data_IF_167111913211
#
_entry.id   IF_167111913211
#
_cell.length_a   1.000
_cell.length_b   1.000
_cell.length_c   1.000
_cell.angle_alpha   90.00
_cell.angle_beta   90.00
_cell.angle_gamma   90.00
#
_symmetry.space_group_name_H-M   'P 1'
#
loop_
_entity.id
_entity.type
_entity.pdbx_description
1 polymer ?
#
# COMPACT_ATOMS: atom_id res chain seq x y z
N UNK A 1 -18.92 -0.38 18.49
CA UNK A 1 -18.75 -0.33 16.56
C UNK A 1 -18.14 -1.80 16.20
N UNK A 2 -19.58 -2.78 16.03
CA UNK A 2 -18.68 -3.97 15.06
C UNK A 2 -18.11 -3.73 13.62
N UNK A 3 -17.78 -4.33 13.03
CA UNK A 3 -17.05 -4.57 11.93
C UNK A 3 -18.15 -5.49 11.12
N UNK A 4 -19.41 -4.82 10.47
CA UNK A 4 -20.05 -5.38 8.98
C UNK A 4 -19.50 -6.95 9.02
N UNK A 5 -20.61 -7.71 9.20
CA UNK A 5 -20.34 -8.99 8.45
C UNK A 5 -20.05 -9.11 6.95
N UNK A 6 -20.73 -8.40 6.33
CA UNK A 6 -20.67 -8.21 4.61
C UNK A 6 -19.22 -7.67 4.46
N UNK A 7 -18.75 -7.25 5.16
CA UNK A 7 -17.32 -6.78 4.79
C UNK A 7 -15.96 -7.67 5.36
N UNK A 8 -16.55 -8.47 6.58
CA UNK A 8 -16.22 -9.75 6.61
C UNK A 8 -15.74 -11.17 5.96
N UNK A 9 -17.26 -11.31 5.10
CA UNK A 9 -17.18 -12.32 3.89
C UNK A 9 -16.78 -11.75 2.64
N UNK A 10 -16.63 -10.61 2.42
CA UNK A 10 -16.33 -10.02 1.24
C UNK A 10 -14.62 -9.88 1.82
N UNK A 11 -14.10 -9.84 2.19
CA UNK A 11 -12.54 -9.69 2.46
C UNK A 11 -11.89 -11.20 2.50
N UNK A 12 -12.69 -12.28 2.95
CA UNK A 12 -12.52 -13.58 2.96
C UNK A 12 -12.84 -13.93 1.31
N UNK A 13 -13.77 -13.71 0.52
CA UNK A 13 -14.10 -14.17 -0.68
C UNK A 13 -13.00 -13.58 -1.33
N UNK A 14 -12.61 -11.95 -1.40
CA UNK A 14 -11.38 -11.75 -2.13
C UNK A 14 -10.26 -12.30 -2.01
N UNK A 15 -10.02 -12.78 -1.04
CA UNK A 15 -8.63 -13.68 -0.26
C UNK A 15 -8.86 -15.05 -0.84
N UNK A 16 -9.77 -15.38 -0.92
CA UNK A 16 -9.53 -16.87 -1.36
C UNK A 16 -9.90 -16.54 -2.83
N UNK A 17 -10.14 -16.19 -3.28
CA UNK A 17 -10.52 -15.82 -5.00
C UNK A 17 -8.77 -15.41 -5.73
N UNK A 18 -8.11 -14.19 -4.83
CA UNK A 18 -6.60 -14.36 -5.36
C UNK A 18 -5.49 -15.53 -5.14
N UNK A 19 -6.48 -16.63 -3.79
CA UNK A 19 -5.36 -17.23 -3.42
C UNK A 19 -5.72 -18.27 -4.59
N UNK A 20 -7.00 -18.65 -4.84
CA UNK A 20 -7.19 -19.92 -5.54
C UNK A 20 -7.25 -19.34 -7.23
N UNK A 21 -6.94 -18.19 -7.55
CA UNK A 21 -7.08 -18.04 -9.25
C UNK A 21 -5.86 -16.70 -9.27
N UNK A 22 -4.11 -17.09 -9.06
CA UNK A 22 -3.19 -16.21 -9.10
C UNK A 22 -3.02 -15.99 -10.46
N UNK A 23 -3.53 -16.58 -11.58
CA UNK A 23 -3.05 -15.95 -12.79
C UNK A 23 -3.87 -14.87 -13.54
N UNK A 24 -4.82 -14.18 -12.57
CA UNK A 24 -5.79 -13.00 -12.85
C UNK A 24 -4.64 -12.01 -12.42
N UNK A 25 -3.84 -12.15 -11.64
CA UNK A 25 -3.11 -10.89 -11.32
C UNK A 25 -1.97 -10.76 -12.43
N UNK A 26 -1.42 -11.65 -13.59
CA UNK A 26 -0.71 -11.48 -14.21
C UNK A 26 -1.58 -11.32 -15.81
N UNK A 27 -2.39 -12.02 -15.62
CA UNK A 27 -3.57 -11.65 -17.13
C UNK A 27 -3.82 -10.02 -16.85
N UNK A 28 -4.38 -9.64 -15.95
CA UNK A 28 -4.13 -7.66 -15.35
C UNK A 28 -2.98 -7.21 -15.53
N UNK A 29 -2.01 -7.70 -15.05
CA UNK A 29 -0.53 -6.98 -15.31
C UNK A 29 -0.34 -6.96 -17.02
N UNK A 30 -0.57 -8.09 -17.82
CA UNK A 30 0.20 -8.11 -18.99
C UNK A 30 -1.20 -7.42 -20.08
N UNK A 31 -2.46 -6.84 -19.29
CA UNK A 31 -2.98 -5.90 -20.12
C UNK A 31 -2.01 -4.42 -20.09
N UNK A 32 -1.28 -4.28 -19.31
CA UNK A 32 -0.66 -2.81 -19.59
C UNK A 32 1.16 -3.22 -19.89
N UNK A 33 1.25 -4.07 -20.62
CA UNK A 33 2.55 -5.01 -20.67
C UNK A 33 2.45 -5.08 -22.06
N UNK A 34 3.82 -4.33 -22.85
CA UNK A 34 4.28 -4.10 -24.18
C UNK A 34 5.25 -4.55 -24.65
N UNK A 35 5.36 -6.18 -25.45
CA UNK A 35 6.79 -6.51 -25.42
C UNK A 35 7.80 -5.55 -25.58
N UNK A 36 7.72 -4.46 -26.38
CA UNK A 36 8.94 -3.56 -26.81
C UNK A 36 9.11 -2.63 -26.05
N UNK A 37 8.21 -2.01 -25.60
CA UNK A 37 8.26 -0.83 -24.57
C UNK A 37 7.62 -1.07 -22.53
N UNK A 38 7.98 -2.45 -22.61
CA UNK A 38 7.27 -2.77 -20.97
C UNK A 38 5.86 -2.17 -20.93
N UNK A 39 6.05 -1.93 -19.23
CA UNK A 39 5.09 -1.01 -18.40
C UNK A 39 4.66 0.15 -19.29
N UNK A 40 4.15 0.37 -20.60
CA UNK A 40 4.36 2.00 -20.81
C UNK A 40 3.25 2.91 -19.97
N UNK A 41 2.85 2.68 -19.41
CA UNK A 41 1.88 3.85 -18.59
C UNK A 41 2.43 3.89 -17.15
N UNK A 42 3.84 3.19 -16.56
CA UNK A 42 4.95 3.39 -15.69
C UNK A 42 5.64 4.80 -16.01
N UNK A 43 6.32 4.81 -17.33
CA UNK A 43 6.44 6.16 -17.71
C UNK A 43 6.01 7.54 -17.82
N UNK A 44 4.70 7.28 -17.91
CA UNK A 44 3.98 8.55 -17.86
C UNK A 44 3.79 9.53 -16.71
N UNK A 45 4.03 10.99 -17.43
CA UNK A 45 4.06 12.05 -16.31
C UNK A 45 2.92 11.33 -15.25
N UNK A 46 1.52 11.77 -15.41
CA UNK A 46 0.94 11.28 -14.76
C UNK A 46 0.74 10.18 -13.94
N UNK A 47 1.52 8.93 -14.07
CA UNK A 47 2.07 8.10 -12.88
C UNK A 47 2.93 8.21 -12.47
N UNK A 48 3.94 9.05 -13.14
CA UNK A 48 4.96 9.63 -11.91
C UNK A 48 4.71 10.21 -10.90
N UNK A 49 3.69 11.95 -10.94
CA UNK A 49 3.25 12.42 -10.58
C UNK A 49 2.37 11.70 -9.25
N UNK A 50 1.06 10.49 -9.91
CA UNK A 50 0.89 9.98 -8.74
C UNK A 50 1.81 9.39 -8.09
N UNK A 51 2.58 8.87 -8.09
CA UNK A 51 3.82 7.62 -7.20
C UNK A 51 4.45 8.73 -6.54
N UNK A 52 5.20 9.70 -7.10
CA UNK A 52 5.47 10.69 -5.95
C UNK A 52 4.71 11.59 -5.43
N UNK A 53 3.46 11.92 -5.60
CA UNK A 53 2.34 12.67 -4.88
C UNK A 53 2.23 12.14 -3.39
N UNK A 54 1.88 10.58 -3.39
CA UNK A 54 1.52 9.98 -1.86
C UNK A 54 2.59 9.93 -0.59
N UNK A 55 3.69 9.61 -1.25
CA UNK A 55 4.53 9.93 0.00
C UNK A 55 4.27 11.76 0.63
N UNK A 56 4.53 12.46 -0.34
CA UNK A 56 4.58 13.78 -0.21
C UNK A 56 3.26 14.01 0.75
N UNK A 57 2.18 14.02 0.37
CA UNK A 57 1.19 13.89 1.05
C UNK A 57 0.49 13.69 2.62
N UNK A 58 1.39 12.34 2.57
CA UNK A 58 1.41 11.40 3.83
C UNK A 58 2.48 12.13 4.76
N UNK A 59 3.05 12.82 4.57
CA UNK A 59 4.43 13.59 5.21
C UNK A 59 3.59 14.79 5.86
N UNK A 60 3.09 15.63 4.51
CA UNK A 60 2.63 16.68 5.03
C UNK A 60 1.43 16.54 6.09
N UNK A 61 0.22 15.32 5.69
CA UNK A 61 -0.88 14.79 6.79
C UNK A 61 -0.11 14.82 7.96
N UNK A 62 0.86 13.48 7.93
CA UNK A 62 1.28 13.68 9.62
C UNK A 62 2.40 14.98 10.12
N UNK A 63 2.92 16.27 9.64
CA UNK A 63 3.15 17.04 10.50
C UNK A 63 1.56 17.99 10.69
N UNK A 64 0.96 18.11 9.75
CA UNK A 64 -0.76 18.46 10.02
C UNK A 64 -0.90 18.08 11.18
N UNK A 65 -1.34 17.07 11.69
CA UNK A 65 -1.55 16.36 12.61
C UNK A 65 -0.64 16.46 13.89
N UNK A 66 0.79 16.25 13.56
CA UNK A 66 1.66 16.82 15.06
C UNK A 66 1.42 17.93 15.56
N UNK A 67 1.01 19.20 14.14
CA UNK A 67 1.38 20.46 14.22
C UNK A 67 -0.56 20.79 15.04
N UNK A 68 -1.44 20.15 15.19
CA UNK A 68 -2.66 20.23 15.46
C UNK A 68 -2.69 19.70 16.76
N UNK A 69 -1.89 18.39 17.64
CA UNK A 69 -1.71 18.23 18.13
C UNK A 69 -1.31 19.05 19.53
N UNK A 70 0.01 19.74 18.81
CA UNK A 70 0.79 20.70 19.69
C UNK A 70 0.00 21.91 20.17
N UNK A 71 -0.81 22.49 18.80
CA UNK A 71 -1.80 23.91 19.31
C UNK A 71 -2.66 23.50 19.72
N UNK A 72 -3.41 22.33 19.61
CA UNK A 72 -4.21 21.63 20.80
C UNK A 72 -4.21 21.72 22.38
N UNK A 73 -3.10 21.05 22.41
CA UNK A 73 -2.52 21.02 23.93
C UNK A 73 -1.84 22.55 24.12
N UNK A 74 -1.36 23.21 23.94
CA UNK A 74 -1.01 24.74 24.18
C UNK A 74 -1.51 25.43 24.21
N UNK A 75 -2.63 25.49 23.71
CA UNK A 75 -4.47 26.32 23.89
C UNK A 75 -5.15 26.15 24.91
N UNK A 76 -5.03 24.74 24.61
CA UNK A 76 -6.33 23.70 25.70
C UNK A 76 -7.48 23.59 25.07
N UNK A 77 -8.06 24.38 23.58
CA UNK A 77 -8.79 24.16 22.69
C UNK A 77 -9.05 23.30 21.29
N UNK A 78 -9.99 22.82 21.30
CA UNK A 78 -10.22 22.24 20.07
C UNK A 78 -9.89 23.02 19.12
N UNK A 79 -9.56 22.54 17.94
CA UNK A 79 -9.34 22.96 16.56
C UNK A 79 -9.91 22.23 15.73
N UNK A 80 -10.43 23.07 14.74
CA UNK A 80 -11.57 22.35 13.53
C UNK A 80 -12.26 21.21 14.51
N UNK A 81 -13.19 21.83 15.59
CA UNK A 81 -13.85 20.94 16.51
C UNK A 81 -13.60 19.36 16.88
N UNK A 82 -12.08 18.95 16.67
CA UNK A 82 -11.35 18.11 16.76
C UNK A 82 -10.99 17.57 18.24
N UNK A 83 -11.03 16.95 18.98
CA UNK A 83 -10.27 16.70 20.23
C UNK A 83 -8.65 16.16 19.77
N UNK A 84 -7.96 16.55 20.86
CA UNK A 84 -6.45 16.05 20.97
C UNK A 84 -6.39 14.54 20.75
N UNK A 85 -7.43 14.33 21.30
CA UNK A 85 -7.44 12.81 21.67
C UNK A 85 -7.62 11.75 19.81
N UNK A 86 -8.93 12.71 19.01
CA UNK A 86 -9.09 12.62 17.48
C UNK A 86 -7.69 12.27 16.55
N UNK A 87 -6.76 13.42 17.23
CA UNK A 87 -6.02 13.92 15.81
C UNK A 87 -4.83 12.50 16.32
N UNK A 88 -4.59 12.04 17.41
CA UNK A 88 -3.41 11.25 18.03
C UNK A 88 -4.05 9.86 17.38
N UNK A 89 -5.26 9.77 17.95
CA UNK A 89 -5.81 8.14 17.22
C UNK A 89 -5.62 8.85 15.07
N UNK A 90 -5.91 9.57 14.53
CA UNK A 90 -5.55 9.71 12.93
C UNK A 90 -4.03 9.59 12.78
N UNK A 91 -3.07 9.66 14.08
CA UNK A 91 -1.97 9.85 13.48
C UNK A 91 -1.79 8.14 13.71
N UNK A 92 -2.31 8.15 14.82
CA UNK A 92 -1.71 6.21 14.81
C UNK A 92 -2.39 5.54 14.10
N UNK A 93 -3.41 5.89 13.13
CA UNK A 93 -3.57 4.67 12.55
C UNK A 93 -2.74 5.07 10.79
N UNK A 94 -2.31 6.63 11.06
CA UNK A 94 -1.39 6.12 10.02
C UNK A 94 -0.08 5.77 9.98
N UNK A 95 0.52 5.51 11.63
CA UNK A 95 1.72 5.25 11.77
C UNK A 95 1.59 3.62 12.22
N UNK A 96 0.86 2.86 12.50
CA UNK A 96 0.88 1.64 12.63
C UNK A 96 0.22 0.87 11.35
N UNK A 97 -0.80 1.65 10.77
CA UNK A 97 -1.42 0.86 9.28
C UNK A 97 -0.31 1.03 7.99
N UNK A 98 -0.24 1.98 7.26
CA UNK A 98 1.03 1.95 6.36
C UNK A 98 2.22 1.90 6.86
N UNK A 99 2.49 2.63 8.01
CA UNK A 99 3.88 2.24 8.57
C UNK A 99 4.45 1.13 9.14
N UNK A 100 3.92 0.43 10.10
CA UNK A 100 4.09 -0.37 10.73
C UNK A 100 4.02 -2.05 9.88
N UNK A 101 2.43 -1.56 9.89
CA UNK A 101 2.00 -3.31 9.50
C UNK A 101 1.95 -3.47 7.86
N UNK A 102 1.88 -2.18 7.22
CA UNK A 102 2.34 -2.39 5.51
C UNK A 102 4.01 -2.28 5.36
N UNK A 103 4.44 -1.82 5.54
CA UNK A 103 6.04 -1.45 4.96
C UNK A 103 6.58 -2.33 5.73
N UNK A 104 6.99 -2.24 7.48
CA UNK A 104 7.98 -3.23 8.37
C UNK A 104 7.56 -4.57 8.37
N UNK A 105 6.11 -4.69 8.48
CA UNK A 105 5.80 -6.70 8.23
C UNK A 105 5.66 -7.16 7.11
N UNK A 106 4.61 -6.54 6.17
CA UNK A 106 4.68 -6.95 4.60
C UNK A 106 5.37 -7.02 3.62
N UNK A 107 6.32 -6.02 3.19
CA UNK A 107 7.04 -5.28 2.77
C UNK A 107 8.07 -6.06 2.74
N UNK A 108 8.76 -6.63 4.05
CA UNK A 108 10.22 -6.85 4.63
C UNK A 108 9.88 -8.67 4.35
N UNK A 109 8.77 -9.10 5.03
CA UNK A 109 8.50 -10.43 4.72
C UNK A 109 8.07 -11.44 3.98
N UNK A 110 6.86 -11.02 3.04
CA UNK A 110 6.62 -11.53 2.38
C UNK A 110 7.50 -11.58 0.51
N UNK A 111 8.21 -11.05 0.58
CA UNK A 111 9.37 -11.28 -0.47
C UNK A 111 8.83 -11.14 -2.24
N UNK A 112 7.25 -10.82 -1.93
CA UNK A 112 6.85 -10.69 -3.79
C UNK A 112 7.22 -9.82 -5.03
N UNK A 113 7.54 -10.91 -5.71
CA UNK A 113 8.51 -9.53 -7.28
C UNK A 113 7.42 -9.36 -7.40
N UNK A 114 7.88 -7.61 -7.97
CA UNK A 114 6.91 -6.71 -8.68
C UNK A 114 6.63 -7.49 -10.38
N UNK A 115 5.71 -7.01 -10.91
CA UNK A 115 5.47 -7.88 -12.12
C UNK A 115 6.83 -7.13 -13.32
N UNK A 116 7.31 -6.13 -13.03
CA UNK A 116 8.20 -5.83 -13.77
C UNK A 116 9.50 -6.56 -13.58
N UNK A 117 9.49 -7.29 -12.66
CA UNK A 117 10.72 -7.96 -12.20
C UNK A 117 10.37 -9.93 -12.64
N UNK A 118 9.84 -10.27 -12.89
CA UNK A 118 9.13 -11.48 -13.24
C UNK A 118 9.36 -11.87 -14.84
N UNK A 119 9.96 -13.23 -14.73
CA UNK A 119 10.04 -13.47 -16.25
C UNK A 119 9.11 -13.87 -17.67
N UNK A 120 7.54 -13.33 -16.56
CA UNK A 120 6.10 -13.76 -17.89
C UNK A 120 6.66 -11.74 -18.07
N UNK A 121 7.18 -10.98 -17.89
CA UNK A 121 7.24 -9.43 -17.90
C UNK A 121 8.75 -9.23 -18.73
N UNK A 122 9.63 -10.07 -18.78
CA UNK A 122 11.14 -10.11 -19.14
C UNK A 122 11.98 -10.26 -18.08
N UNK A 123 11.53 -9.56 -16.98
CA UNK A 123 12.66 -9.55 -15.55
C UNK A 123 13.33 -11.16 -15.52
N UNK A 124 13.75 -11.47 -14.37
CA UNK A 124 14.53 -12.74 -13.68
C UNK A 124 13.83 -13.50 -12.37
N UNK A 125 13.30 -12.72 -11.98
CA UNK A 125 12.53 -13.95 -10.74
C UNK A 125 11.31 -14.43 -11.42
N UNK A 126 10.52 -15.05 -10.28
CA UNK A 126 9.84 -16.17 -10.69
C UNK A 126 8.64 -15.55 -9.66
N UNK A 127 7.22 -15.60 -10.60
CA UNK A 127 6.10 -14.79 -9.94
C UNK A 127 5.60 -15.92 -8.87
N UNK A 128 5.48 -15.49 -8.12
CA UNK A 128 5.20 -15.60 -6.87
C UNK A 128 3.45 -14.97 -6.51
N UNK A 129 2.34 -15.90 -6.31
CA UNK A 129 1.13 -15.38 -5.71
C UNK A 129 0.62 -14.28 -4.52
N UNK A 130 -0.18 -13.76 -4.53
CA UNK A 130 0.11 -12.60 -3.43
C UNK A 130 -0.34 -13.13 -2.18
N UNK A 131 -0.23 -14.51 -1.35
CA UNK A 131 -0.37 -15.18 0.02
C UNK A 131 0.54 -15.94 -0.18
N UNK A 132 1.96 -16.17 -1.05
CA UNK A 132 2.83 -17.10 -0.70
C UNK A 132 4.10 -15.88 -0.37
N UNK A 133 4.71 -16.51 0.68
CA UNK A 133 5.92 -16.01 1.02
C UNK A 133 6.88 -16.60 0.12
N UNK A 134 8.20 -15.87 -0.53
CA UNK A 134 8.96 -16.00 -1.67
C UNK A 134 10.38 -16.37 -0.31
N UNK A 135 11.15 -17.59 -0.59
CA UNK A 135 12.18 -17.36 0.10
C UNK A 135 13.71 -16.97 -0.75
N UNK A 136 12.95 -17.25 -1.98
CA UNK A 136 14.36 -17.17 -3.02
C UNK A 136 14.50 -15.92 -3.53
N UNK A 137 13.79 -14.80 -3.56
CA UNK A 137 13.73 -13.69 -3.95
C UNK A 137 15.11 -12.64 -3.61
N UNK A 138 16.15 -11.86 -4.74
CA UNK A 138 17.29 -11.00 -4.11
C UNK A 138 16.38 -9.87 -3.52
N UNK A 139 17.08 -9.38 -2.48
CA UNK A 139 17.16 -8.26 -2.06
C UNK A 139 16.38 -7.32 -3.15
N UNK A 140 15.51 -6.31 -2.74
CA UNK A 140 15.43 -4.86 -3.84
C UNK A 140 14.41 -4.93 -4.74
N UNK A 141 14.14 -6.18 -5.33
CA UNK A 141 13.11 -6.42 -6.72
C UNK A 141 11.57 -6.96 -6.22
N UNK A 142 11.84 -7.37 -4.83
CA UNK A 142 11.04 -8.41 -4.16
C UNK A 142 9.89 -7.70 -3.14
N UNK A 143 9.63 -6.05 -3.30
CA UNK A 143 8.64 -5.45 -2.14
C UNK A 143 7.93 -5.27 -2.92
N UNK A 144 6.36 -5.98 -3.26
CA UNK A 144 5.52 -5.89 -3.93
C UNK A 144 4.30 -5.90 -2.93
N UNK A 145 4.30 -7.15 -2.38
CA UNK A 145 3.14 -7.02 -1.56
C UNK A 145 3.41 -6.36 0.51
N UNK A 146 2.34 -5.88 0.83
CA UNK A 146 1.28 -5.02 0.16
C UNK A 146 1.63 -3.98 -0.87
N UNK A 147 0.67 -3.21 -1.39
CA UNK A 147 1.45 -1.66 -2.49
C UNK A 147 0.89 -0.75 -0.66
N UNK A 148 2.37 -0.03 -0.32
CA UNK A 148 2.16 1.00 0.76
C UNK A 148 1.08 2.17 0.11
N UNK A 149 0.96 2.56 -1.05
CA UNK A 149 0.70 3.72 -1.96
C UNK A 149 -0.84 3.80 -1.60
N UNK A 150 -1.68 2.14 -2.01
CA UNK A 150 -2.68 2.38 -2.01
C UNK A 150 -3.38 2.66 -0.27
N UNK A 151 -2.70 1.11 0.37
CA UNK A 151 -3.06 1.25 1.75
C UNK A 151 -2.78 2.81 2.61
N UNK A 152 -1.93 3.78 2.55
CA UNK A 152 -1.80 4.99 2.48
C UNK A 152 -2.99 6.23 2.73
N UNK A 153 -3.54 5.45 1.22
CA UNK A 153 -4.51 6.71 0.75
C UNK A 153 -5.99 6.36 0.97
N UNK A 154 -6.17 4.57 1.40
CA UNK A 154 -7.43 4.37 1.87
C UNK A 154 -6.86 4.73 3.62
N UNK A 155 -6.11 5.16 4.55
CA UNK A 155 -5.99 5.45 5.68
C UNK A 155 -6.38 6.95 6.22
N UNK A 156 -6.95 7.86 4.57
CA UNK A 156 -7.43 9.17 5.16
C UNK A 156 -8.83 8.89 4.59
#
# INVERSE_FOLDING_TARGET
>A
FGIPKKLIYSFIFISLFFYFVPQIDLWFSGLFFHKQEGFYLSQTLWARFGYELIPVLTVSVALILIGSIIITMIRKKTLFTFSTKSYLYMLLTLIIGPGLIVNSTFKDNWNRSRPVSIIEFGGTNTFTPAFVINDDCTQGSCTSFSSGHPTTFFAF
#
